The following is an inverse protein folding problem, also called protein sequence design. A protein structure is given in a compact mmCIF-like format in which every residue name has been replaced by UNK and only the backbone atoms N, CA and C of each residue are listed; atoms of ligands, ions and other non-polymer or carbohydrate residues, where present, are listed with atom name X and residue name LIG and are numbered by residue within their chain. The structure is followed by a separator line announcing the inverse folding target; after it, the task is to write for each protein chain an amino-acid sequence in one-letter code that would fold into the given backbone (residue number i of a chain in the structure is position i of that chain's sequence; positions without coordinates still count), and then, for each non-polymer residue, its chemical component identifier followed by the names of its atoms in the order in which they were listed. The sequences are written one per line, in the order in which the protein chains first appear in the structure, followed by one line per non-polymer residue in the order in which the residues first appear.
data_IF_729137993992
#
_entry.id   IF_729137993992
#
_cell.length_a   1.000
_cell.length_b   1.000
_cell.length_c   1.000
_cell.angle_alpha   90.00
_cell.angle_beta   90.00
_cell.angle_gamma   90.00
#
_symmetry.space_group_name_H-M   'P 1'
#
loop_
_entity.id
_entity.type
_entity.pdbx_description
1 polymer ?
#
# COMPACT_ATOMS: atom_id res chain seq x y z
N UNK A 1 7.18 -4.11 -0.13
CA UNK A 1 5.61 -3.02 -0.03
C UNK A 1 6.39 -2.33 0.50
N UNK A 2 6.70 -1.32 2.36
CA UNK A 2 6.88 -0.20 2.62
C UNK A 2 7.83 0.28 1.82
N UNK A 3 8.86 -0.18 1.65
CA UNK A 3 10.42 0.90 0.45
C UNK A 3 9.64 1.19 -1.16
N UNK A 4 8.38 0.43 -1.27
CA UNK A 4 7.64 0.86 -2.56
C UNK A 4 6.80 2.38 -2.22
N UNK A 5 6.33 1.80 -1.67
CA UNK A 5 5.42 3.07 -0.65
C UNK A 5 5.78 3.90 -0.21
N UNK A 6 6.88 3.77 0.35
CA UNK A 6 7.64 5.24 1.41
C UNK A 6 8.22 5.80 0.62
N UNK A 7 8.71 5.11 -1.08
CA UNK A 7 9.18 6.06 -2.23
C UNK A 7 8.30 6.70 -2.76
N UNK A 8 6.94 6.27 -3.17
CA UNK A 8 5.49 6.44 -4.22
C UNK A 8 4.63 6.37 -2.93
N UNK A 9 4.43 7.63 -1.99
CA UNK A 9 3.55 8.11 -1.65
C UNK A 9 1.93 7.95 -2.43
N UNK A 10 0.90 7.36 -1.95
CA UNK A 10 -0.21 7.46 -3.38
C UNK A 10 -0.23 6.20 -3.71
N UNK A 11 0.78 5.39 -3.97
CA UNK A 11 0.46 4.05 -4.69
C UNK A 11 -0.72 3.46 -4.35
N UNK A 12 -0.78 2.93 -5.69
CA UNK A 12 -2.26 2.25 -5.52
C UNK A 12 -2.36 0.43 -5.34
N UNK A 13 -3.18 -0.02 -5.22
CA UNK A 13 -2.76 -1.63 -5.09
C UNK A 13 -2.51 -2.40 -6.43
N UNK A 14 -2.93 -1.86 -7.64
CA UNK A 14 -2.18 -2.65 -9.02
C UNK A 14 -0.74 -1.73 -9.33
N UNK A 15 -0.51 -0.92 -9.13
CA UNK A 15 1.04 -0.23 -8.73
C UNK A 15 1.74 -1.31 -8.10
N UNK A 16 1.19 -1.49 -7.13
CA UNK A 16 2.18 -2.12 -6.14
C UNK A 16 2.10 -3.91 -6.44
N UNK A 17 0.98 -4.36 -7.07
CA UNK A 17 1.49 -5.59 -7.62
C UNK A 17 1.93 -5.90 -8.58
N UNK A 18 1.95 -4.61 -9.56
CA UNK A 18 2.86 -4.46 -11.05
C UNK A 18 4.42 -4.46 -10.44
N UNK A 19 4.55 -3.73 -9.67
CA UNK A 19 6.05 -3.39 -9.25
C UNK A 19 6.80 -4.69 -8.26
N UNK A 20 5.81 -5.50 -7.66
CA UNK A 20 6.45 -6.36 -6.96
C UNK A 20 6.24 -8.05 -7.41
N UNK A 21 5.41 -7.84 -9.03
CA UNK A 21 5.09 -9.38 -9.41
C UNK A 21 4.25 -10.57 -8.54
N UNK A 22 3.51 -8.96 -7.79
CA UNK A 22 2.20 -10.01 -6.37
C UNK A 22 0.84 -10.50 -7.62
N UNK A 23 0.35 -11.14 -6.84
CA UNK A 23 -0.80 -11.33 -7.55
C UNK A 23 -2.12 -10.90 -6.65
N UNK A 24 -2.90 -10.61 -7.02
CA UNK A 24 -4.18 -9.55 -6.17
C UNK A 24 -4.46 -9.83 -4.90
N UNK A 25 -4.26 -11.32 -4.40
CA UNK A 25 -4.62 -11.82 -3.18
C UNK A 25 -3.39 -11.76 -2.11
N UNK A 26 -2.52 -11.89 -2.54
CA UNK A 26 -1.15 -11.61 -1.99
C UNK A 26 -0.95 -10.08 -2.03
N UNK A 27 -1.37 -9.11 -2.46
CA UNK A 27 -0.35 -7.70 -2.52
C UNK A 27 -2.00 -6.98 -1.89
N UNK A 28 -3.18 -7.71 -1.87
CA UNK A 28 -4.25 -7.74 -0.32
C UNK A 28 -3.99 -7.85 0.46
N UNK A 29 -3.75 -9.21 0.84
CA UNK A 29 -2.95 -9.79 2.17
C UNK A 29 -1.89 -8.65 3.22
N UNK A 30 -0.89 -8.52 2.03
CA UNK A 30 0.29 -7.63 3.13
C UNK A 30 -0.49 -6.50 3.26
N UNK A 31 -0.80 -5.53 1.89
CA UNK A 31 -1.24 -3.84 2.06
C UNK A 31 -2.33 -3.95 3.38
N UNK A 32 -3.32 -4.81 3.57
CA UNK A 32 -4.11 -4.85 4.66
C UNK A 32 -3.44 -5.38 5.86
N UNK A 33 -2.58 -6.10 6.16
CA UNK A 33 -1.84 -6.69 7.55
C UNK A 33 -0.69 -5.27 7.85
N UNK A 34 -0.44 -4.24 7.02
CA UNK A 34 0.99 -3.40 7.23
C UNK A 34 -0.63 -2.37 7.72
N UNK A 35 -1.55 -2.26 6.95
CA UNK A 35 -2.38 -0.84 7.35
C UNK A 35 -2.65 -1.38 8.77
N UNK A 36 -3.35 -2.43 8.96
CA UNK A 36 -3.77 -3.00 10.97
C UNK A 36 -2.65 -3.04 11.62
N UNK A 37 -1.35 -3.17 11.35
CA UNK A 37 0.33 -2.92 12.22
C UNK A 37 0.23 -1.35 12.26
N UNK A 38 -0.55 -0.58 11.59
CA UNK A 38 -0.35 0.90 11.74
C UNK A 38 1.15 1.15 11.03
N UNK A 39 1.44 0.72 10.06
CA UNK A 39 2.70 0.80 9.00
C UNK A 39 2.38 1.46 8.36
N UNK A 40 1.36 1.49 7.34
CA UNK A 40 0.77 2.09 6.52
C UNK A 40 -0.50 2.91 6.80
N UNK A 41 -0.73 3.18 6.38
CA UNK A 41 -2.07 4.13 6.23
C UNK A 41 -2.86 4.20 4.56
N UNK A 42 -4.22 3.69 4.52
CA UNK A 42 -5.21 3.80 3.29
C UNK A 42 -5.96 5.09 3.29
N UNK A 43 -5.77 5.55 2.13
CA UNK A 43 -6.66 6.61 1.57
C UNK A 43 -7.31 6.12 0.46
N UNK A 44 -8.33 7.27 -0.05
CA UNK A 44 -8.52 7.38 -1.50
C UNK A 44 -8.47 8.36 -2.01
N UNK A 45 -8.16 8.18 -3.29
CA UNK A 45 -7.87 9.25 -4.63
C UNK A 45 -8.52 8.72 -5.70
N UNK A 46 -9.80 9.40 -5.66
CA UNK A 46 -10.50 9.07 -6.99
C UNK A 46 -11.26 7.88 -6.90
N UNK A 47 -11.35 6.69 -7.42
CA UNK A 47 -11.60 5.44 -7.54
C UNK A 47 -10.62 4.54 -6.70
N UNK A 48 -9.72 4.81 -6.43
CA UNK A 48 -8.52 3.65 -6.45
C UNK A 48 -8.22 3.94 -4.87
N UNK A 49 -7.99 2.77 -4.25
CA UNK A 49 -7.52 2.79 -2.61
C UNK A 49 -5.93 2.93 -3.00
N UNK A 50 -5.47 4.03 -2.13
CA UNK A 50 -3.78 4.55 -2.69
C UNK A 50 -3.25 4.28 -1.02
N UNK A 51 -2.17 3.85 -0.47
CA UNK A 51 -1.75 3.81 0.65
C UNK A 51 -0.08 4.82 0.59
N UNK A 52 0.44 4.74 1.86
CA UNK A 52 1.00 5.95 2.62
C UNK A 52 1.83 5.14 3.54
N UNK A 53 2.83 5.58 3.76
CA UNK A 53 3.68 5.17 5.13
C UNK A 53 3.23 6.12 6.00
N UNK A 54 2.86 5.52 7.33
CA UNK A 54 2.63 6.01 8.82
C UNK A 54 3.51 6.14 9.51
N UNK A 55 4.31 7.89 9.26
CA UNK A 55 5.59 8.14 9.96
C UNK A 55 4.83 8.48 11.21
N UNK A 56 5.31 7.57 12.14
CA UNK A 56 5.62 8.00 14.37
C UNK A 56 5.81 9.57 14.54
N UNK A 57 4.96 10.37 15.07
CA UNK A 57 5.13 11.55 15.22
C UNK A 57 5.99 11.27 16.31
#
# INVERSE_FOLDING_TARGET
ILNIVGGRPGINQLEVMEELGLDRTGASYYLRELVKEGRLKAGKEGWYTVYSVRRAK
#
